data_IF_655219127978
#
_entry.id   IF_655219127978
#
_cell.length_a   1.000
_cell.length_b   1.000
_cell.length_c   1.000
_cell.angle_alpha   90.00
_cell.angle_beta   90.00
_cell.angle_gamma   90.00
#
_symmetry.space_group_name_H-M   'P 1'
#
loop_
_entity.id
_entity.type
_entity.pdbx_description
1 polymer ?
#
# COMPACT_ATOMS: atom_id res chain seq x y z
N UNK A 1 28.23 -7.24 -19.19
CA UNK A 1 27.01 -6.93 -18.17
C UNK A 1 26.83 -6.52 -16.50
N UNK A 2 26.87 -5.06 -16.26
CA UNK A 2 27.22 -5.15 -14.91
C UNK A 2 26.03 -5.72 -14.21
N UNK A 3 26.08 -5.56 -12.81
CA UNK A 3 24.56 -5.98 -11.79
C UNK A 3 24.08 -4.74 -11.74
N UNK A 4 23.91 -3.54 -12.61
CA UNK A 4 23.03 -2.60 -12.71
C UNK A 4 22.25 -2.92 -13.88
N UNK A 5 23.05 -3.21 -15.18
CA UNK A 5 22.21 -3.44 -16.24
C UNK A 5 21.40 -5.00 -16.15
N UNK A 6 22.03 -5.86 -15.24
CA UNK A 6 21.24 -6.93 -15.05
C UNK A 6 19.86 -6.62 -14.10
N UNK A 7 19.86 -5.60 -12.98
CA UNK A 7 18.82 -5.40 -12.95
C UNK A 7 17.86 -4.61 -13.07
N UNK A 8 18.55 -3.59 -14.36
CA UNK A 8 17.35 -3.13 -15.24
C UNK A 8 16.81 -3.99 -16.15
N UNK A 9 17.39 -4.64 -16.64
CA UNK A 9 16.76 -5.76 -17.82
C UNK A 9 15.92 -6.58 -16.67
N UNK A 10 16.04 -6.89 -15.62
CA UNK A 10 15.15 -7.43 -14.85
C UNK A 10 13.73 -7.12 -14.88
N UNK A 11 14.00 -5.27 -14.48
CA UNK A 11 12.79 -4.06 -14.38
C UNK A 11 12.18 -4.08 -15.81
N UNK A 12 12.58 -4.13 -16.57
CA UNK A 12 11.99 -4.08 -17.85
C UNK A 12 11.30 -5.01 -18.14
N UNK A 13 11.54 -6.55 -17.97
CA UNK A 13 10.78 -7.79 -18.12
C UNK A 13 9.75 -7.71 -17.14
N UNK A 14 9.61 -7.32 -16.19
CA UNK A 14 9.10 -7.55 -14.77
C UNK A 14 7.82 -6.45 -14.15
N UNK A 15 8.28 -5.48 -14.34
CA UNK A 15 7.32 -3.97 -14.06
C UNK A 15 6.50 -3.77 -14.86
N UNK A 16 5.77 -3.07 -14.67
CA UNK A 16 4.80 -2.42 -15.69
C UNK A 16 5.69 -1.27 -16.25
N UNK A 17 4.75 -0.44 -17.12
CA UNK A 17 5.66 0.46 -18.50
C UNK A 17 6.26 1.78 -16.52
N UNK A 18 7.15 2.33 -17.07
CA UNK A 18 7.54 3.62 -15.89
C UNK A 18 6.74 4.92 -16.25
N UNK A 19 6.12 5.08 -17.36
CA UNK A 19 5.37 6.24 -18.01
C UNK A 19 3.66 5.67 -16.61
N UNK A 20 3.67 4.36 -16.66
CA UNK A 20 2.50 3.90 -15.67
C UNK A 20 2.90 3.95 -14.27
N UNK A 21 4.24 3.87 -13.60
CA UNK A 21 4.55 3.97 -12.01
C UNK A 21 4.15 5.30 -12.20
N UNK A 22 2.29 5.00 -11.52
CA UNK A 22 1.98 6.00 -10.24
C UNK A 22 2.41 5.74 -9.11
N UNK A 23 3.61 6.46 -8.59
CA UNK A 23 4.11 6.67 -7.63
C UNK A 23 2.95 7.69 -6.63
N UNK A 24 2.22 7.50 -5.75
CA UNK A 24 1.61 8.45 -5.22
C UNK A 24 2.73 9.11 -4.68
N UNK A 25 2.81 10.53 -5.03
CA UNK A 25 3.97 11.34 -4.31
C UNK A 25 3.88 11.79 -2.83
N UNK A 26 3.64 10.58 -2.25
CA UNK A 26 3.16 10.47 -1.11
C UNK A 26 2.43 11.04 -0.74
N UNK A 27 0.94 11.55 0.27
CA UNK A 27 0.62 12.79 1.10
C UNK A 27 1.20 13.02 2.24
N UNK A 28 2.05 13.93 1.99
CA UNK A 28 2.94 14.53 3.20
C UNK A 28 2.45 15.95 4.26
N UNK A 29 1.13 15.42 3.44
CA UNK A 29 0.02 16.82 4.52
C UNK A 29 -0.92 15.63 4.81
N UNK A 30 -1.38 14.70 4.52
CA UNK A 30 -2.03 13.27 4.69
C UNK A 30 -2.32 12.45 5.67
N UNK A 31 -1.73 12.30 6.91
CA UNK A 31 -1.71 11.16 7.45
C UNK A 31 -3.07 10.22 7.46
N UNK A 32 -4.62 10.50 6.91
CA UNK A 32 -5.33 10.29 6.77
C UNK A 32 -5.20 9.09 5.67
N UNK A 33 -4.82 9.87 4.08
CA UNK A 33 -4.47 9.52 3.20
C UNK A 33 -3.62 8.73 3.15
N UNK A 34 -2.29 8.20 3.77
CA UNK A 34 -1.22 7.46 4.12
C UNK A 34 -1.99 6.54 4.90
N UNK A 35 -2.93 6.42 5.81
CA UNK A 35 -3.11 5.57 6.45
C UNK A 35 -4.19 4.49 5.61
N UNK A 36 -4.78 4.95 5.05
CA UNK A 36 -6.01 4.15 4.11
C UNK A 36 -5.20 3.43 3.17
N UNK A 37 -4.17 4.04 2.37
CA UNK A 37 -3.60 3.95 1.54
C UNK A 37 -2.66 2.59 1.80
N UNK A 38 -1.73 3.06 2.71
CA UNK A 38 -0.97 2.09 3.35
C UNK A 38 -1.76 0.77 3.64
N UNK A 39 -3.03 0.40 4.42
CA UNK A 39 -3.41 -0.93 4.72
C UNK A 39 -4.59 -1.22 3.59
N UNK A 40 -5.05 -0.07 2.45
CA UNK A 40 -5.75 -0.75 1.30
C UNK A 40 -4.60 -1.36 0.77
N UNK A 41 -3.68 -1.54 0.75
CA UNK A 41 -2.35 -1.61 -0.69
C UNK A 41 -2.09 -3.10 -0.51
N UNK A 42 -1.96 -3.81 1.13
CA UNK A 42 -1.80 -5.41 0.62
C UNK A 42 -2.92 -6.11 0.67
N UNK A 43 -2.24 -6.90 -0.71
CA UNK A 43 -3.13 -8.34 -0.65
C UNK A 43 -4.24 -7.73 -1.52
N UNK A 44 -4.40 -6.58 -2.61
CA UNK A 44 -5.36 -6.49 -3.41
C UNK A 44 -5.53 -5.78 -4.65
N UNK A 45 -5.75 -5.52 -5.20
CA UNK A 45 -5.13 -4.74 -7.16
C UNK A 45 -5.14 -3.72 -6.47
N UNK A 46 -4.70 -2.90 -6.69
CA UNK A 46 -4.30 -1.36 -6.46
C UNK A 46 -5.19 -0.05 -7.25
N UNK A 47 -5.02 -0.52 -8.88
CA UNK A 47 -6.04 0.23 -9.30
C UNK A 47 -7.67 -0.02 -9.49
N UNK A 48 -7.86 -1.04 -9.35
CA UNK A 48 -9.50 -1.62 -8.95
C UNK A 48 -10.00 -1.29 -7.75
N UNK A 49 -9.07 -0.91 -6.48
CA UNK A 49 -9.16 -1.40 -5.25
C UNK A 49 -9.55 -0.01 -4.54
N UNK A 50 -7.95 0.36 -4.09
CA UNK A 50 -7.52 1.69 -3.85
C UNK A 50 -7.68 3.13 -4.02
N UNK A 51 -7.68 2.55 -5.22
CA UNK A 51 -7.64 3.99 -6.34
C UNK A 51 -9.13 4.48 -6.01
N UNK A 52 -9.72 4.03 -6.18
CA UNK A 52 -11.55 3.73 -5.90
C UNK A 52 -11.79 4.68 -4.49
N UNK A 53 -11.13 3.70 -3.18
CA UNK A 53 -11.46 4.32 -2.38
C UNK A 53 -11.07 5.32 -1.25
N UNK A 54 -9.59 5.90 -2.02
CA UNK A 54 -8.99 7.02 -1.71
C UNK A 54 -9.89 8.44 -2.60
N UNK A 55 -10.25 7.93 -4.00
CA UNK A 55 -10.99 8.84 -4.61
C UNK A 55 -12.21 9.03 -3.77
N UNK A 56 -12.98 8.56 -3.04
CA UNK A 56 -14.28 7.96 -2.39
C UNK A 56 -14.43 8.64 -1.16
N UNK A 57 -12.89 8.59 -0.47
CA UNK A 57 -12.54 9.62 0.53
C UNK A 57 -12.94 10.94 0.67
N UNK A 58 -11.90 11.46 -0.96
CA UNK A 58 -11.60 12.76 -0.84
C UNK A 58 -12.85 13.41 -1.83
N UNK A 59 -14.22 12.71 -2.16
CA UNK A 59 -15.13 13.45 -2.41
C UNK A 59 -16.18 13.57 -1.50
N UNK A 60 -16.21 12.37 -0.09
CA UNK A 60 -16.56 12.67 1.22
C UNK A 60 -16.30 13.86 1.48
N UNK A 61 -15.30 14.16 1.70
CA UNK A 61 -14.51 15.25 2.67
C UNK A 61 -15.12 16.83 1.81
N UNK A 62 -14.80 16.59 0.42
CA UNK A 62 -15.01 17.22 -0.88
C UNK A 62 -16.54 18.35 -0.77
N UNK A 63 -17.83 16.98 -0.47
CA UNK A 63 -18.75 17.41 -0.01
C UNK A 63 -19.58 18.03 1.62
N UNK A 64 -18.79 17.19 2.52
CA UNK A 64 -18.01 18.43 3.98
C UNK A 64 -17.58 19.57 3.91
N UNK A 65 -17.17 20.15 2.89
CA UNK A 65 -16.41 21.00 2.34
C UNK A 65 -14.91 20.92 2.90
N UNK A 66 -14.63 19.86 4.00
CA UNK A 66 -13.19 20.00 3.66
C UNK A 66 -11.96 19.49 2.87
N UNK A 67 -10.94 19.47 3.34
CA UNK A 67 -9.53 19.05 2.15
C UNK A 67 -9.06 17.57 2.49
N UNK A 68 -9.25 16.81 2.04
CA UNK A 68 -8.82 15.54 2.25
C UNK A 68 -6.67 15.54 2.44
N UNK A 69 -6.58 16.44 1.00
CA UNK A 69 -5.44 16.25 1.04
C UNK A 69 -4.46 16.80 1.89
N UNK A 70 -5.26 17.39 2.97
CA UNK A 70 -4.56 18.24 4.49
C UNK A 70 -5.21 17.42 5.56
N UNK A 71 -6.16 15.88 5.47
CA UNK A 71 -6.65 15.46 6.81
C UNK A 71 -5.90 14.79 7.83
N UNK A 72 -5.79 14.85 8.81
CA UNK A 72 -5.08 14.44 9.81
C UNK A 72 -6.04 13.18 10.29
N UNK A 73 -5.48 12.12 11.82
CA UNK A 73 -6.47 10.76 12.21
C UNK A 73 -7.47 11.75 12.98
N UNK A 74 -7.71 12.74 13.23
CA UNK A 74 -8.89 13.46 13.78
C UNK A 74 -9.70 13.36 12.87
N UNK A 75 -9.90 14.17 11.63
CA UNK A 75 -10.70 14.20 10.80
C UNK A 75 -11.05 12.64 9.76
N UNK A 76 -10.29 11.76 9.91
CA UNK A 76 -10.34 10.03 9.73
C UNK A 76 -11.43 9.90 10.66
N UNK A 77 -11.18 9.71 11.97
CA UNK A 77 -11.93 9.58 12.45
C UNK A 77 -13.51 9.61 13.14
N UNK A 78 -13.71 10.70 13.04
CA UNK A 78 -14.84 11.80 12.95
C UNK A 78 -15.66 11.31 11.63
N UNK A 79 -15.09 10.69 10.21
CA UNK A 79 -15.96 10.40 9.29
C UNK A 79 -15.83 9.12 9.45
N UNK A 80 -15.10 8.56 10.17
CA UNK A 80 -16.01 6.61 11.12
C UNK A 80 -17.30 6.70 11.40
N UNK A 81 -17.19 8.07 12.72
CA UNK A 81 -17.82 8.26 13.44
C UNK A 81 -19.36 8.96 13.05
N UNK A 82 -19.19 9.10 11.80
CA UNK A 82 -20.33 10.09 10.89
C UNK A 82 -21.16 8.87 10.13
N UNK A 83 -20.50 8.11 9.53
CA UNK A 83 -20.67 7.06 9.36
C UNK A 83 -21.03 5.86 9.99
N UNK A 84 -21.46 6.04 11.23
CA UNK A 84 -21.68 5.05 12.22
C UNK A 84 -20.83 3.64 12.22
N UNK A 85 -19.57 4.02 12.31
CA UNK A 85 -18.01 3.19 12.14
C UNK A 85 -17.80 2.62 11.13
N UNK A 86 -16.67 1.37 11.58
CA UNK A 86 -16.29 0.41 10.61
C UNK A 86 -16.93 0.52 9.20
N UNK A 87 -18.02 -0.57 9.75
CA UNK A 87 -19.08 -1.49 8.60
C UNK A 87 -19.75 0.11 7.93
N UNK A 88 -19.95 1.07 8.47
CA UNK A 88 -20.19 2.11 7.33
C UNK A 88 -19.50 2.87 6.71
N UNK A 89 -17.72 3.06 7.26
CA UNK A 89 -17.10 3.38 6.42
C UNK A 89 -16.54 2.44 5.18
N UNK A 90 -16.81 1.36 5.46
CA UNK A 90 -16.82 0.38 4.95
C UNK A 90 -17.81 0.02 3.51
N UNK A 91 -18.48 0.56 4.03
CA UNK A 91 -20.04 0.70 2.98
C UNK A 91 -19.76 1.82 2.19
N UNK A 92 -19.49 3.03 2.60
CA UNK A 92 -19.81 4.26 2.12
C UNK A 92 -18.52 4.89 1.48
N UNK A 93 -17.00 4.62 1.72
CA UNK A 93 -15.94 4.78 1.65
C UNK A 93 -15.44 3.50 0.98
N UNK A 94 -14.78 3.11 2.14
CA UNK A 94 -13.72 1.62 1.67
C UNK A 94 -14.69 0.67 0.82
N UNK A 95 -14.43 -0.73 1.00
CA UNK A 95 -15.10 -2.29 0.61
C UNK A 95 -15.06 -2.77 1.29
N UNK A 96 -15.70 -4.38 1.54
CA UNK A 96 -15.62 -5.37 2.72
C UNK A 96 -14.34 -5.76 2.42
N UNK A 97 -13.03 -5.89 1.99
CA UNK A 97 -11.76 -6.69 1.58
C UNK A 97 -11.62 -6.74 2.84
N UNK A 98 -11.23 -8.20 2.97
CA UNK A 98 -10.30 -8.17 4.58
C UNK A 98 -8.72 -8.14 4.66
N UNK A 99 -8.53 -7.98 6.12
CA UNK A 99 -7.43 -8.30 6.50
C UNK A 99 -6.51 -9.06 5.45
N UNK A 100 -6.92 -10.62 5.66
CA UNK A 100 -6.02 -11.41 4.85
C UNK A 100 -7.42 -12.57 4.63
N UNK A 101 -6.91 -13.61 4.08
CA UNK A 101 -7.68 -14.38 3.23
C UNK A 101 -9.00 -15.19 4.57
N UNK A 102 -8.35 -15.66 5.73
CA UNK A 102 -8.80 -16.38 6.65
C UNK A 102 -10.25 -16.21 7.30
N UNK A 103 -11.11 -16.73 7.14
CA UNK A 103 -12.51 -16.77 7.19
C UNK A 103 -12.80 -16.08 9.13
N UNK A 104 -12.98 -14.89 8.44
CA UNK A 104 -13.82 -14.31 9.94
C UNK A 104 -12.67 -12.79 10.20
N UNK A 105 -11.48 -13.16 9.16
CA UNK A 105 -10.62 -11.56 9.26
C UNK A 105 -11.32 -10.78 9.11
N UNK A 106 -10.85 -9.13 9.78
CA UNK A 106 -11.36 -8.48 10.29
C UNK A 106 -11.40 -7.57 8.47
N UNK A 107 -12.30 -6.65 8.62
CA UNK A 107 -12.31 -5.86 7.63
C UNK A 107 -11.33 -5.00 7.27
N UNK A 108 -10.52 -4.37 6.35
CA UNK A 108 -10.00 -3.32 6.43
C UNK A 108 -10.08 -1.77 6.79
N UNK A 109 -11.29 -1.42 6.80
CA UNK A 109 -11.86 -0.60 7.27
C UNK A 109 -12.09 -0.53 8.76
N UNK A 110 -11.88 -2.01 9.33
CA UNK A 110 -11.53 -2.01 11.08
C UNK A 110 -10.15 -1.57 11.29
N UNK A 111 -8.74 -2.35 10.57
CA UNK A 111 -7.54 -2.02 10.68
C UNK A 111 -7.44 -0.72 10.66
N UNK A 112 -8.12 0.27 9.60
CA UNK A 112 -7.73 1.68 9.35
C UNK A 112 -8.26 2.07 10.78
N UNK A 113 -9.29 1.85 11.36
CA UNK A 113 -10.30 2.10 12.87
C UNK A 113 -9.04 2.49 14.06
N UNK A 114 -8.71 1.02 14.06
CA UNK A 114 -7.85 0.62 15.01
C UNK A 114 -6.63 1.70 15.25
N UNK A 115 -5.65 1.24 13.75
CA UNK A 115 -4.35 1.72 13.69
C UNK A 115 -4.74 3.66 13.95
N UNK A 116 -5.97 4.02 13.47
CA UNK A 116 -5.89 5.70 13.40
C UNK A 116 -6.72 6.25 14.93
N UNK A 117 -7.28 5.40 15.58
CA UNK A 117 -7.50 5.40 17.26
C UNK A 117 -6.73 5.01 17.96
N UNK A 118 -5.28 3.95 17.70
CA UNK A 118 -4.52 3.59 18.34
C UNK A 118 -3.53 4.71 18.11
N UNK A 119 -2.90 5.47 17.03
CA UNK A 119 -2.08 6.78 17.03
C UNK A 119 -2.23 7.83 17.71
N UNK A 120 -3.59 7.95 17.36
CA UNK A 120 -4.47 9.43 18.33
C UNK A 120 -4.04 9.09 19.73
N UNK A 121 -4.55 8.47 20.27
CA UNK A 121 -3.84 8.08 21.66
C UNK A 121 -2.46 8.55 21.82
N UNK A 122 -1.68 7.96 21.36
CA UNK A 122 -0.07 8.57 21.60
C UNK A 122 0.09 9.97 20.92
N UNK A 123 -1.48 10.62 20.73
CA UNK A 123 -1.06 12.31 19.97
C UNK A 123 -0.47 12.73 18.96
N UNK A 124 -0.45 11.31 18.11
CA UNK A 124 -0.17 11.73 16.41
C UNK A 124 -1.39 11.36 15.86
N UNK A 125 -1.56 13.12 15.02
CA UNK A 125 -2.91 13.54 14.46
C UNK A 125 -2.13 13.88 12.88
N UNK A 126 -1.08 14.31 12.70
CA UNK A 126 -0.43 14.76 11.16
C UNK A 126 0.80 14.03 11.16
N UNK A 127 1.26 14.17 9.92
CA UNK A 127 2.55 13.63 9.13
C UNK A 127 3.29 13.97 10.29
N UNK A 128 3.85 15.34 10.45
CA UNK A 128 4.40 15.76 10.98
C UNK A 128 4.71 14.61 12.62
N UNK A 129 3.74 14.82 13.24
CA UNK A 129 3.66 14.03 14.64
C UNK A 129 4.26 12.67 14.55
N UNK A 130 3.66 12.11 13.24
CA UNK A 130 4.17 10.21 12.93
C UNK A 130 5.93 10.80 12.81
N UNK A 131 6.26 11.10 11.76
CA UNK A 131 7.91 11.17 11.73
C UNK A 131 8.90 12.20 13.50
N UNK A 132 8.37 12.43 13.69
CA UNK A 132 8.77 12.94 15.48
C UNK A 132 8.65 11.60 15.96
N UNK A 133 7.54 11.25 16.31
CA UNK A 133 7.27 9.72 16.75
C UNK A 133 8.46 8.56 16.32
N UNK A 134 8.68 8.71 15.77
CA UNK A 134 9.24 7.56 14.59
C UNK A 134 11.17 8.10 15.16
N UNK A 135 11.34 8.94 14.99
CA UNK A 135 12.28 9.26 15.07
C UNK A 135 12.95 9.51 16.78
N UNK A 136 11.86 10.05 17.69
CA UNK A 136 12.15 10.08 19.22
C UNK A 136 12.12 8.83 19.63
N UNK A 137 11.46 7.50 19.47
CA UNK A 137 11.32 6.43 20.07
C UNK A 137 10.06 5.36 19.43
N UNK A 138 10.22 4.76 18.41
CA UNK A 138 9.44 4.43 17.61
C UNK A 138 8.81 2.97 18.29
N UNK A 139 9.21 2.45 19.48
CA UNK A 139 8.71 1.30 20.45
C UNK A 139 6.87 1.47 20.25
N UNK A 140 6.44 2.48 20.87
CA UNK A 140 5.03 2.65 21.14
C UNK A 140 4.21 2.31 19.90
N UNK A 141 4.63 2.88 18.70
CA UNK A 141 3.81 3.19 17.70
C UNK A 141 4.01 2.45 16.89
N UNK A 142 4.97 1.31 16.79
CA UNK A 142 5.02 0.23 16.31
C UNK A 142 4.21 -0.91 16.75
N UNK A 143 4.29 -0.44 18.28
CA UNK A 143 3.40 -1.52 19.28
C UNK A 143 1.55 -1.52 18.57
N UNK A 144 1.49 -0.62 18.41
CA UNK A 144 0.13 0.14 18.05
C UNK A 144 -0.22 -0.89 16.60
N UNK A 145 1.43 -0.23 16.00
CA UNK A 145 0.75 -1.38 14.58
C UNK A 145 1.17 -2.16 14.11
N UNK A 146 1.36 -3.03 15.22
CA UNK A 146 1.42 -4.55 15.39
C UNK A 146 -0.04 -4.93 16.01
N UNK A 147 -0.28 -4.61 16.69
CA UNK A 147 -1.70 -4.93 17.38
C UNK A 147 -2.83 -4.25 16.20
N UNK A 148 -2.38 -4.05 15.45
CA UNK A 148 -3.79 -3.39 14.00
C UNK A 148 -3.60 -4.85 13.21
N UNK A 149 -5.35 -5.26 13.15
CA UNK A 149 -5.63 -6.21 12.43
C UNK A 149 -4.95 -6.65 10.98
N UNK A 150 -4.12 -7.78 10.77
CA UNK A 150 -3.13 -7.86 9.77
C UNK A 150 -2.12 -7.24 9.61
N UNK A 151 -1.79 -6.38 10.42
CA UNK A 151 -0.30 -5.86 10.52
C UNK A 151 1.14 -6.75 11.48
N UNK A 152 0.26 -7.72 12.27
CA UNK A 152 1.48 -8.01 12.96
C UNK A 152 2.52 -9.01 12.31
N UNK A 153 2.29 -9.66 11.40
CA UNK A 153 3.38 -10.46 11.05
C UNK A 153 4.40 -9.81 10.04
N UNK A 154 4.11 -8.31 10.00
CA UNK A 154 4.55 -8.38 8.64
C UNK A 154 4.74 -6.36 9.04
N UNK A 155 6.02 -5.75 8.42
CA UNK A 155 6.24 -4.44 8.68
C UNK A 155 6.47 -3.65 7.09
N UNK A 156 6.16 -4.43 6.48
CA UNK A 156 5.38 -3.97 5.04
C UNK A 156 4.39 -2.54 4.71
N UNK A 157 3.24 -2.53 5.84
CA UNK A 157 2.72 -1.99 5.92
C UNK A 157 3.14 -0.73 6.55
N UNK A 158 4.18 -0.97 7.64
CA UNK A 158 4.34 0.09 8.08
C UNK A 158 5.25 0.89 7.34
N UNK A 159 6.47 0.32 6.78
CA UNK A 159 6.73 1.00 5.77
C UNK A 159 6.66 1.79 4.41
N UNK A 160 5.84 1.14 4.09
CA UNK A 160 4.57 1.84 3.17
C UNK A 160 3.93 3.23 3.62
N UNK A 161 3.42 3.13 4.87
CA UNK A 161 3.09 4.31 5.38
C UNK A 161 4.31 5.46 5.79
N UNK A 162 5.54 4.88 6.13
CA UNK A 162 6.18 5.69 6.16
C UNK A 162 6.73 6.56 4.99
N UNK A 163 6.75 5.67 3.85
CA UNK A 163 6.98 6.41 2.00
C UNK A 163 6.21 7.00 2.11
N UNK A 164 5.19 6.76 2.27
CA UNK A 164 3.64 7.55 2.13
C UNK A 164 3.86 9.04 2.49
N UNK A 165 4.32 9.07 4.12
CA UNK A 165 4.61 10.15 5.00
C UNK A 165 5.92 11.04 4.02
N UNK A 166 6.56 10.42 3.52
CA UNK A 166 7.00 11.31 2.51
C UNK A 166 8.98 10.95 3.33
N UNK A 167 8.89 9.78 4.09
CA UNK A 167 9.89 9.60 4.46
C UNK A 167 11.00 9.01 3.11
N UNK A 168 12.05 10.04 2.89
CA UNK A 168 13.18 9.77 1.78
C UNK A 168 13.74 8.51 1.78
N UNK A 169 14.59 8.00 3.32
CA UNK A 169 14.50 6.90 3.79
C UNK A 169 14.32 5.71 3.20
N UNK A 170 15.22 4.94 1.38
CA UNK A 170 14.98 3.88 1.31
C UNK A 170 16.06 2.83 2.55
N UNK A 171 15.05 2.43 3.44
CA UNK A 171 15.92 1.35 3.86
C UNK A 171 15.40 0.12 3.06
N UNK A 172 16.66 -0.36 2.14
CA UNK A 172 16.00 -1.68 1.47
C UNK A 172 15.55 -2.86 2.51
N UNK A 173 14.49 -3.56 2.13
CA UNK A 173 13.56 -4.25 3.11
C UNK A 173 13.90 -5.80 2.01
N UNK A 174 13.38 -6.60 2.72
CA UNK A 174 13.05 -8.13 2.12
C UNK A 174 12.89 -8.23 1.10
N UNK A 175 11.88 -7.21 0.39
CA UNK A 175 11.05 -7.71 -0.71
C UNK A 175 12.23 -6.90 -1.99
N UNK A 176 12.41 -5.40 -1.58
CA UNK A 176 13.85 -4.82 -3.01
C UNK A 176 14.92 -6.04 -2.19
N UNK A 177 15.03 -6.72 -1.52
CA UNK A 177 16.80 -7.89 -1.40
C UNK A 177 16.03 -9.04 -2.27
N UNK A 178 14.57 -9.24 -2.13
CA UNK A 178 14.46 -10.46 -3.03
C UNK A 178 14.42 -10.07 -4.40
N UNK A 179 13.67 -8.84 -4.79
CA UNK A 179 13.78 -8.39 -5.90
C UNK A 179 15.31 -8.49 -6.85
N UNK A 180 16.28 -7.66 -6.15
CA UNK A 180 17.39 -7.55 -6.77
C UNK A 180 17.92 -8.94 -6.74
N UNK A 181 18.09 -9.89 -5.78
CA UNK A 181 18.52 -11.20 -5.57
C UNK A 181 17.97 -12.13 -7.04
N UNK A 182 16.88 -11.73 -7.08
CA UNK A 182 16.21 -12.36 -8.74
C UNK A 182 16.85 -12.36 -9.62
N UNK A 183 16.76 -10.70 -9.73
CA UNK A 183 17.44 -9.99 -10.98
C UNK A 183 18.94 -10.45 -11.08
N UNK A 184 19.87 -10.86 -9.66
CA UNK A 184 20.90 -11.03 -9.92
C UNK A 184 21.66 -12.56 -10.05
N UNK A 185 20.51 -13.33 -9.86
CA UNK A 185 20.66 -14.85 -9.67
C UNK A 185 21.06 -15.14 -8.66
N UNK A 186 21.02 -14.67 -7.92
CA UNK A 186 22.15 -14.92 -5.87
C UNK A 186 20.74 -15.20 -5.39
N UNK A 187 20.95 -15.97 -4.22
CA UNK A 187 20.16 -16.43 -3.18
C UNK A 187 19.96 -15.67 -2.03
N UNK A 188 20.79 -14.81 -1.86
CA UNK A 188 20.47 -13.22 -0.88
C UNK A 188 21.34 -12.12 -1.46
N UNK A 189 20.94 -11.09 -0.94
CA UNK A 189 21.64 -9.32 -1.31
C UNK A 189 21.42 -8.91 0.10
N UNK A 190 22.45 -8.13 0.20
CA UNK A 190 22.50 -7.36 1.51
C UNK A 190 22.25 -5.99 1.24
N UNK A 191 20.68 -5.46 2.20
CA UNK A 191 20.40 -4.35 2.04
C UNK A 191 21.38 -3.00 1.82
N UNK A 192 22.28 -2.78 1.75
CA UNK A 192 23.35 -1.66 1.60
C UNK A 192 23.31 -2.32 0.04
N UNK A 193 23.43 -3.48 -0.45
CA UNK A 193 24.25 -4.07 -1.34
C UNK A 193 22.78 -3.38 -2.54
N UNK A 194 21.35 -3.75 -1.81
CA UNK A 194 20.28 -3.61 -2.74
C UNK A 194 19.82 -2.30 -3.18
N UNK A 195 20.18 -1.42 -1.76
CA UNK A 195 19.86 0.11 -1.80
C UNK A 195 20.55 0.78 -3.29
N UNK A 196 22.04 0.25 -2.87
CA UNK A 196 22.96 0.60 -4.23
C UNK A 196 22.62 0.69 -5.25
N UNK A 197 22.36 -0.89 -5.68
CA UNK A 197 21.72 -0.97 -7.27
C UNK A 197 20.12 -0.41 -7.20
N UNK A 198 19.74 0.16 -6.61
CA UNK A 198 18.14 0.24 -6.57
C UNK A 198 18.48 1.69 -7.07
N UNK A 199 19.39 2.50 -6.33
CA UNK A 199 19.37 3.75 -6.89
C UNK A 199 20.36 4.13 -7.95
N UNK A 200 20.98 3.36 -8.17
CA UNK A 200 22.18 3.60 -9.36
C UNK A 200 21.04 3.32 -10.63
N UNK A 201 20.48 2.34 -10.69
CA UNK A 201 19.40 1.83 -11.25
C UNK A 201 18.19 2.75 -12.06
N UNK A 202 18.04 3.03 -10.96
CA UNK A 202 17.10 4.81 -11.09
C UNK A 202 17.49 5.90 -11.64
N UNK A 203 18.89 6.04 -11.02
CA UNK A 203 19.82 7.20 -11.63
C UNK A 203 20.20 6.93 -13.20
N UNK A 204 20.52 5.51 -13.69
CA UNK A 204 20.71 5.20 -14.62
C UNK A 204 19.23 5.53 -16.03
N UNK A 205 18.86 5.40 -15.43
CA UNK A 205 17.26 5.97 -16.14
C UNK A 205 16.36 6.84 -16.54
N UNK A 206 16.89 7.75 -15.53
CA UNK A 206 16.17 9.11 -14.77
C UNK A 206 14.70 9.08 -14.04
N UNK A 207 14.55 7.60 -13.64
CA UNK A 207 13.62 7.33 -12.85
C UNK A 207 13.46 8.20 -11.45
N UNK A 208 12.56 8.29 -10.95
CA UNK A 208 12.79 8.39 -9.62
C UNK A 208 12.70 7.29 -8.50
N UNK A 209 13.61 7.48 -7.56
CA UNK A 209 14.32 6.38 -6.56
C UNK A 209 12.74 5.45 -6.06
N UNK A 210 11.80 6.37 -5.02
CA UNK A 210 10.40 5.76 -4.85
C UNK A 210 9.65 5.08 -6.00
N UNK A 211 9.99 6.02 -7.04
CA UNK A 211 8.84 5.00 -8.16
C UNK A 211 8.99 4.05 -8.35
N UNK A 212 10.71 3.47 -8.64
CA UNK A 212 11.12 2.69 -8.92
C UNK A 212 10.71 1.53 -7.73
N UNK A 213 11.25 1.67 -6.22
CA UNK A 213 11.07 0.95 -5.00
C UNK A 213 9.45 0.55 -5.07
N UNK A 214 8.20 1.50 -4.95
CA UNK A 214 7.61 1.36 -5.36
C UNK A 214 6.70 0.10 -5.83
N UNK A 215 7.14 0.52 -7.51
CA UNK A 215 7.12 -0.53 -9.11
C UNK A 215 7.77 -1.97 -8.59
N UNK A 216 8.82 -1.90 -7.79
CA UNK A 216 9.20 -3.25 -7.09
C UNK A 216 8.48 -4.29 -6.03
N UNK A 217 7.95 -3.10 -5.31
CA UNK A 217 6.69 -3.31 -3.96
C UNK A 217 5.62 -4.10 -4.79
N UNK A 218 5.25 -3.49 -5.95
CA UNK A 218 3.93 -3.67 -6.30
C UNK A 218 4.00 -5.00 -7.00
N UNK A 219 4.78 -5.52 -7.51
CA UNK A 219 5.68 -6.87 -8.77
C UNK A 219 5.46 -7.43 -7.27
N UNK A 220 6.61 -7.42 -5.96
CA UNK A 220 6.58 -8.14 -4.89
C UNK A 220 5.42 -8.62 -4.30
N UNK A 221 4.19 -7.93 -4.72
CA UNK A 221 2.94 -8.12 -3.76
C UNK A 221 2.28 -9.13 -4.60
N UNK A 222 2.08 -8.82 -6.16
CA UNK A 222 1.57 -9.70 -7.04
C UNK A 222 2.01 -11.35 -6.66
N UNK A 223 3.41 -11.63 -6.77
CA UNK A 223 4.25 -12.38 -6.32
C UNK A 223 3.28 -13.54 -4.90
N UNK A 224 3.07 -12.78 -4.35
CA UNK A 224 2.83 -13.26 -3.26
C UNK A 224 1.18 -13.39 -2.54
N UNK A 225 0.24 -13.05 -3.50
CA UNK A 225 -1.23 -13.68 -3.67
C UNK A 225 -1.13 -14.26 -5.01
N UNK A 226 -1.53 -15.64 -4.72
CA UNK A 226 -2.12 -16.17 -5.80
C UNK A 226 -2.80 -16.16 -6.38
N UNK A 227 -2.96 -15.99 -7.98
CA UNK A 227 -3.41 -15.63 -9.11
C UNK A 227 -4.92 -16.31 -8.47
N UNK A 228 -6.38 -16.08 -8.40
CA UNK A 228 -7.28 -16.84 -8.25
C UNK A 228 -7.20 -16.98 -9.86
N UNK A 229 -7.10 -18.79 -10.23
CA UNK A 229 -7.63 -19.07 -11.52
C UNK A 229 -8.59 -18.26 -12.45
N UNK A 230 -8.81 -17.79 -13.08
CA UNK A 230 -9.72 -17.12 -13.55
C UNK A 230 -11.08 -17.91 -13.89
N UNK A 231 -12.38 -17.54 -13.73
CA UNK A 231 -13.32 -17.70 -14.06
C UNK A 231 -13.44 -18.00 -15.43
N UNK A 232 -13.42 -19.07 -16.00
CA UNK A 232 -13.54 -19.45 -17.32
C UNK A 232 -14.87 -18.79 -17.76
N UNK A 233 -14.46 -18.01 -18.85
CA UNK A 233 -15.87 -17.60 -19.50
C UNK A 233 -17.03 -18.77 -19.71
N UNK A 234 -18.11 -18.47 -18.97
CA UNK A 234 -19.04 -19.97 -19.22
C UNK A 234 -20.29 -18.84 -20.14
N UNK A 235 -19.20 -19.61 -21.51
CA UNK A 235 -20.00 -19.60 -22.83
C UNK A 235 -21.49 -19.45 -22.58
N UNK A 236 -22.02 -18.61 -23.48
CA UNK A 236 -23.88 -19.26 -23.46
C UNK A 236 -23.75 -20.17 -24.51
N UNK A 237 -24.55 -21.26 -23.92
CA UNK A 237 -25.00 -21.99 -24.53
C UNK A 237 -25.80 -21.88 -25.72
N UNK A 238 -25.50 -21.92 -26.90
CA UNK A 238 -26.23 -21.89 -28.28
C UNK A 238 -27.45 -22.76 -28.06
N UNK A 239 -28.92 -22.42 -27.64
CA UNK A 239 -30.04 -22.87 -27.62
C UNK A 239 -30.64 -22.91 -29.15
N UNK A 240 -30.89 -24.08 -30.13
CA UNK A 240 -30.89 -24.40 -31.49
C UNK A 240 -32.71 -24.43 -31.26
N UNK A 241 -33.79 -23.24 -31.36
CA UNK A 241 -35.07 -23.53 -31.21
C UNK A 241 -35.64 -25.17 -32.10
N UNK A 242 -36.69 -25.12 -31.51
CA UNK A 242 -37.85 -25.57 -31.96
C UNK A 242 -38.10 -27.12 -32.38
N UNK A 243 -39.41 -27.60 -31.84
CA UNK A 243 -40.20 -28.39 -32.80
C UNK A 243 -41.01 -29.65 -31.89
N UNK A 244 -42.47 -29.26 -31.84
CA UNK A 244 -43.58 -30.44 -31.71
C UNK A 244 -43.66 -30.21 -30.14
#
# INVERSE_FOLDING_TARGET
>A
MDDVDRLLAYCDSVLDDPADWKTPGGYPNSLALCLIDSIWSLGVQYSGTVLPVLARYRTYRAEQQGDADRDGLTNLLQVYDELGGPDGFASKIGTQHRTSAHRGAPLKAVATYTAAFGFQGLGINTVQDLLGAVDESDVQIRRVWRETPGQRSSDIGWRYLLLLAGVDEVKPDRMICRFVAAALGEPRVSNAHAARLLTEAAHRRGWRVHALDHAVWRYQQRLRTPAQPGVAELSPACNPEAGV
#
